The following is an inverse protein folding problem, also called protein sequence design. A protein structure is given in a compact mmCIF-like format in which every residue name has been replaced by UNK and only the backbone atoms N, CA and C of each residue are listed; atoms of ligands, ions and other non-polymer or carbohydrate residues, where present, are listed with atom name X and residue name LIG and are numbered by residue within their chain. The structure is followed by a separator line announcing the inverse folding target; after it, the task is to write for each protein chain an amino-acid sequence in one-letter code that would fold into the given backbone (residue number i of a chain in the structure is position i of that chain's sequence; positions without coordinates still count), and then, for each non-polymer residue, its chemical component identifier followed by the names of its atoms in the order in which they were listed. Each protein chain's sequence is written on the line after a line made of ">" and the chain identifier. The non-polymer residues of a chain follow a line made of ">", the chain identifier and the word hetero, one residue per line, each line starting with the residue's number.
data_IF_045092172957
#
_entry.id   IF_045092172957
#
_cell.length_a   1.000
_cell.length_b   1.000
_cell.length_c   1.000
_cell.angle_alpha   90.00
_cell.angle_beta   90.00
_cell.angle_gamma   90.00
#
_symmetry.space_group_name_H-M   'P 1'
#
loop_
_entity.id
_entity.type
_entity.pdbx_description
1 polymer ?
#
# COMPACT_ATOMS: atom_id res chain seq x y z
N UNK A 1 2.58 2.39 -7.97
CA UNK A 1 3.32 3.13 -6.92
C UNK A 1 4.78 4.03 -7.51
N UNK A 2 4.40 4.96 -6.61
CA UNK A 2 6.17 6.06 -6.98
C UNK A 2 6.66 5.35 -6.33
N UNK A 3 8.70 5.13 -6.27
CA UNK A 3 9.60 5.36 -5.65
C UNK A 3 10.61 5.90 -5.90
N UNK A 4 11.15 6.50 -5.14
CA UNK A 4 12.31 7.09 -4.56
C UNK A 4 13.17 7.03 -4.09
N UNK A 5 14.26 7.51 -4.09
CA UNK A 5 15.48 7.83 -3.46
C UNK A 5 15.67 9.26 -3.34
N UNK A 6 15.71 8.85 -1.65
CA UNK A 6 16.04 10.42 -1.42
C UNK A 6 17.59 10.62 -0.87
N UNK A 7 18.13 12.27 -0.99
CA UNK A 7 19.56 12.11 -0.59
C UNK A 7 18.92 13.79 0.18
N UNK A 8 19.96 14.12 0.86
CA UNK A 8 20.22 15.13 1.39
C UNK A 8 19.47 15.68 2.92
N UNK A 9 19.44 16.41 3.44
CA UNK A 9 18.45 16.85 4.49
C UNK A 9 18.35 18.24 4.57
N UNK A 10 17.21 18.48 5.46
CA UNK A 10 16.55 19.99 4.89
C UNK A 10 16.40 20.69 4.21
N UNK A 11 16.73 21.60 3.84
CA UNK A 11 16.81 22.45 2.55
C UNK A 11 17.75 21.50 1.18
N UNK A 12 18.67 21.03 1.90
CA UNK A 12 18.99 20.36 0.68
C UNK A 12 18.81 19.07 -0.44
N UNK A 13 17.55 18.51 0.54
CA UNK A 13 16.78 17.19 0.11
C UNK A 13 16.09 16.71 -1.20
N UNK A 14 16.58 16.25 -1.84
CA UNK A 14 16.56 15.56 -3.62
C UNK A 14 15.57 14.24 -3.24
N UNK A 15 14.15 14.15 -3.57
CA UNK A 15 13.75 13.07 -4.20
C UNK A 15 14.08 12.50 -5.68
N UNK A 16 14.75 11.57 -5.95
CA UNK A 16 14.99 10.97 -6.76
C UNK A 16 14.51 9.56 -7.54
N UNK A 17 12.96 9.82 -8.21
CA UNK A 17 12.74 8.48 -8.93
C UNK A 17 13.45 7.11 -9.45
N UNK A 18 13.21 6.17 -8.97
CA UNK A 18 13.96 4.89 -8.89
C UNK A 18 12.58 4.06 -10.23
N UNK A 19 13.63 3.43 -11.04
CA UNK A 19 13.04 2.23 -11.60
C UNK A 19 12.47 1.02 -10.99
N UNK A 20 11.03 0.34 -11.41
CA UNK A 20 10.50 -0.76 -10.79
C UNK A 20 11.29 -1.51 -11.86
N UNK A 21 12.48 -3.03 -11.63
CA UNK A 21 12.58 -3.94 -12.25
C UNK A 21 12.05 -5.30 -12.42
N UNK A 22 11.36 -6.07 -13.23
CA UNK A 22 11.29 -7.17 -13.22
C UNK A 22 12.08 -8.50 -12.62
N UNK A 23 12.10 -9.39 -12.37
CA UNK A 23 13.18 -10.57 -11.92
C UNK A 23 13.85 -11.14 -13.61
N UNK A 24 13.22 -11.59 -14.62
CA UNK A 24 14.32 -12.01 -15.45
C UNK A 24 15.42 -10.55 -16.00
N UNK A 25 14.80 -9.03 -16.08
CA UNK A 25 15.42 -7.67 -16.04
C UNK A 25 17.05 -7.57 -15.16
N UNK A 26 16.48 -8.16 -13.50
CA UNK A 26 17.18 -8.10 -12.72
C UNK A 26 18.31 -9.42 -12.70
N UNK A 27 17.85 -10.19 -12.94
CA UNK A 27 19.15 -11.36 -13.51
C UNK A 27 19.61 -11.09 -14.44
N UNK A 28 19.57 -10.43 -15.55
CA UNK A 28 20.44 -10.09 -16.33
C UNK A 28 21.33 -9.25 -16.18
N UNK A 29 21.53 -8.62 -14.94
CA UNK A 29 22.14 -7.74 -14.87
C UNK A 29 23.90 -8.38 -14.39
N UNK A 30 24.91 -8.05 -15.36
CA UNK A 30 25.97 -8.54 -15.37
C UNK A 30 26.76 -8.99 -14.30
N UNK A 31 26.97 -7.75 -12.92
CA UNK A 31 27.89 -6.79 -12.05
C UNK A 31 26.43 -6.39 -10.93
N UNK A 32 26.58 -7.25 -9.98
CA UNK A 32 25.21 -6.95 -9.32
C UNK A 32 26.07 -6.27 -8.11
N UNK A 33 27.06 -6.32 -7.86
CA UNK A 33 27.99 -5.86 -6.59
C UNK A 33 28.72 -4.47 -6.56
N UNK A 34 27.85 -3.78 -8.18
CA UNK A 34 28.40 -2.43 -8.54
C UNK A 34 28.05 -1.86 -7.56
N UNK A 35 28.82 -0.58 -7.21
CA UNK A 35 28.11 0.41 -5.94
C UNK A 35 28.28 1.64 -6.94
N UNK A 36 27.13 2.28 -6.01
CA UNK A 36 26.34 3.72 -6.40
C UNK A 36 25.18 4.11 -5.85
N UNK A 37 24.66 5.45 -6.84
CA UNK A 37 23.39 5.85 -6.65
C UNK A 37 22.38 4.70 -7.01
N UNK A 38 21.43 4.07 -6.47
CA UNK A 38 20.56 3.21 -6.80
C UNK A 38 19.21 3.80 -7.63
N UNK A 39 19.22 2.81 -9.16
CA UNK A 39 18.71 3.79 -10.06
C UNK A 39 17.28 2.64 -10.42
N UNK A 40 17.78 1.43 -9.78
CA UNK A 40 16.68 0.43 -9.92
C UNK A 40 16.43 -0.26 -8.56
N UNK A 41 15.10 -0.58 -8.68
CA UNK A 41 14.42 -1.80 -7.42
C UNK A 41 14.20 -2.83 -8.15
N UNK A 42 14.36 -4.22 -7.25
CA UNK A 42 13.66 -5.57 -7.74
C UNK A 42 12.84 -5.65 -6.34
N UNK A 43 11.75 -6.06 -6.83
CA UNK A 43 11.12 -6.89 -5.11
C UNK A 43 10.57 -8.25 -5.50
N UNK A 44 11.16 -8.74 -4.69
CA UNK A 44 10.72 -10.14 -4.86
C UNK A 44 9.23 -10.31 -3.56
N UNK A 45 8.86 -11.02 -4.21
CA UNK A 45 6.98 -11.14 -3.06
C UNK A 45 6.59 -12.77 -3.12
N UNK A 46 8.09 -13.82 -3.41
CA UNK A 46 7.28 -14.63 -3.32
C UNK A 46 7.38 -15.37 -1.82
N UNK A 47 8.25 -14.72 -0.82
CA UNK A 47 8.15 -15.47 0.64
C UNK A 47 7.61 -14.41 0.94
N UNK A 48 6.56 -14.62 2.55
CA UNK A 48 5.84 -13.92 3.83
C UNK A 48 6.33 -12.85 3.78
N UNK A 49 7.89 -12.64 3.92
CA UNK A 49 8.09 -11.02 4.11
C UNK A 49 9.12 -10.60 2.36
N UNK A 50 8.51 -10.09 2.22
CA UNK A 50 8.81 -8.85 0.61
C UNK A 50 10.11 -8.74 0.56
N UNK A 51 11.14 -9.10 0.27
CA UNK A 51 12.51 -8.14 0.18
C UNK A 51 12.53 -7.58 -1.16
N UNK A 52 13.19 -6.52 -1.11
CA UNK A 52 13.34 -5.33 -1.61
C UNK A 52 15.31 -5.17 -2.09
N UNK A 53 15.35 -5.39 -3.32
CA UNK A 53 16.93 -5.27 -3.67
C UNK A 53 17.06 -3.91 -4.55
N UNK A 54 18.12 -2.92 -4.08
CA UNK A 54 18.27 -2.26 -5.11
C UNK A 54 19.74 -2.42 -5.59
N UNK A 55 19.33 -1.57 -6.71
CA UNK A 55 20.74 -1.89 -8.01
C UNK A 55 21.12 -0.50 -8.21
N UNK A 56 22.18 0.10 -8.52
CA UNK A 56 23.45 -0.34 -7.86
C UNK A 56 23.20 -0.40 -6.74
N UNK A 57 24.37 -1.24 -6.11
CA UNK A 57 24.45 -1.20 -4.50
C UNK A 57 24.70 0.34 -3.91
N UNK A 58 23.87 1.07 -2.77
CA UNK A 58 24.19 2.27 -1.97
C UNK A 58 26.12 2.10 -1.86
N UNK A 59 26.59 3.18 -2.39
CA UNK A 59 28.02 3.44 -1.95
C UNK A 59 27.62 4.56 -1.22
N UNK A 60 26.68 4.74 -0.44
CA UNK A 60 26.44 5.71 1.11
C UNK A 60 25.32 5.68 1.47
N UNK A 61 25.48 5.92 3.06
CA UNK A 61 24.54 5.82 3.95
C UNK A 61 23.65 6.83 3.84
N UNK A 62 23.95 7.53 3.45
CA UNK A 62 22.73 9.08 3.16
C UNK A 62 21.81 8.82 2.43
N UNK A 63 21.13 7.46 1.69
CA UNK A 63 20.39 7.30 0.97
C UNK A 63 19.08 7.17 1.66
N UNK A 64 18.07 7.59 1.30
CA UNK A 64 16.60 7.10 2.19
C UNK A 64 15.56 6.51 1.03
N UNK A 65 15.30 4.94 0.84
CA UNK A 65 14.28 4.48 0.10
C UNK A 65 13.11 4.92 0.71
N UNK A 66 12.69 5.49 -0.55
CA UNK A 66 10.90 6.06 0.15
C UNK A 66 10.07 5.22 -0.56
N UNK A 67 9.05 4.65 -0.44
CA UNK A 67 8.04 3.85 -1.10
C UNK A 67 6.80 3.98 -0.18
N UNK A 68 5.50 3.92 -1.13
CA UNK A 68 4.70 3.53 -0.72
C UNK A 68 3.50 2.30 -1.07
N UNK A 69 3.59 1.74 -0.49
CA UNK A 69 2.63 -0.03 -0.19
C UNK A 69 1.67 0.07 0.36
N UNK A 70 0.45 -0.63 -0.43
CA UNK A 70 -0.40 -0.99 0.26
C UNK A 70 -0.15 -2.11 1.35
N UNK A 71 -0.39 -2.04 2.61
CA UNK A 71 -0.09 -2.88 4.28
C UNK A 71 -1.66 -3.90 4.04
N UNK A 72 -1.75 -4.60 4.33
CA UNK A 72 -3.03 -5.23 5.06
C UNK A 72 -2.97 -4.97 6.05
N UNK A 73 -4.70 -4.41 6.63
CA UNK A 73 -5.34 -3.81 7.78
C UNK A 73 -4.82 -5.43 8.45
N UNK A 74 -3.73 -4.90 9.90
CA UNK A 74 -3.07 -5.92 11.10
C UNK A 74 -4.65 -6.17 11.44
N UNK A 75 -5.09 -7.85 11.87
CA UNK A 75 -6.24 -8.77 12.63
C UNK A 75 -5.98 -8.30 13.92
N UNK A 76 -7.03 -8.16 14.77
CA UNK A 76 -7.32 -8.00 15.80
C UNK A 76 -6.61 -9.05 16.56
N UNK A 77 -6.21 -10.27 15.93
CA UNK A 77 -6.04 -11.35 16.64
C UNK A 77 -6.55 -12.18 17.47
N UNK A 78 -6.12 -12.36 18.78
CA UNK A 78 -6.57 -12.88 19.69
C UNK A 78 -7.16 -11.96 20.79
N UNK A 79 -7.49 -10.90 20.10
CA UNK A 79 -8.20 -9.35 21.05
C UNK A 79 -7.28 -8.49 21.57
N UNK A 80 -5.86 -9.29 21.87
CA UNK A 80 -4.67 -7.91 22.08
C UNK A 80 -4.45 -6.91 21.56
N UNK A 81 -4.15 -7.05 20.25
CA UNK A 81 -4.04 -6.09 19.03
C UNK A 81 -4.84 -4.94 18.99
N UNK A 82 -4.39 -3.99 18.50
CA UNK A 82 -5.71 -2.95 18.25
C UNK A 82 -5.21 -2.57 16.64
N UNK A 83 -6.78 -3.25 16.13
CA UNK A 83 -6.96 -2.84 14.84
C UNK A 83 -6.40 -1.44 13.98
N UNK A 84 -5.42 -1.54 12.62
CA UNK A 84 -5.13 -0.51 11.86
C UNK A 84 -6.53 -0.15 10.66
N UNK A 85 -7.34 0.27 12.04
CA UNK A 85 -8.88 0.85 11.13
C UNK A 85 -9.16 2.44 11.37
N UNK A 86 -9.19 3.12 10.07
CA UNK A 86 -9.45 4.20 9.82
C UNK A 86 -11.31 4.56 10.65
N UNK A 87 -10.96 5.76 11.40
CA UNK A 87 -12.70 5.73 12.15
C UNK A 87 -13.59 6.25 11.75
N UNK A 88 -13.85 6.25 9.97
CA UNK A 88 -14.32 6.85 8.90
C UNK A 88 -15.26 5.20 9.18
N UNK A 89 -14.29 3.82 8.86
CA UNK A 89 -14.91 2.95 8.61
C UNK A 89 -15.42 2.11 9.84
N UNK A 90 -15.61 2.56 11.24
CA UNK A 90 -15.82 2.35 12.33
C UNK A 90 -17.18 1.81 12.25
N UNK A 91 -18.32 2.83 11.82
CA UNK A 91 -19.77 2.50 11.75
C UNK A 91 -20.15 1.32 10.98
N UNK A 92 -19.33 1.35 9.58
CA UNK A 92 -19.74 -0.05 8.66
C UNK A 92 -18.98 -0.99 9.29
N UNK A 93 -18.06 -1.50 9.99
CA UNK A 93 -17.52 -2.28 10.99
C UNK A 93 -18.63 -2.62 11.72
N UNK A 94 -19.25 -2.12 12.33
CA UNK A 94 -19.96 -2.75 13.41
C UNK A 94 -21.70 -2.93 12.23
N UNK A 95 -21.84 -2.24 11.75
CA UNK A 95 -23.21 -2.95 10.90
C UNK A 95 -22.79 -3.87 9.97
N UNK A 96 -21.33 -4.27 9.55
CA UNK A 96 -21.10 -5.26 8.66
C UNK A 96 -20.59 -6.68 10.06
N UNK A 97 -20.29 -6.45 11.48
CA UNK A 97 -20.31 -7.54 12.25
C UNK A 97 -21.41 -7.91 12.94
N UNK A 98 -22.66 -7.14 12.36
CA UNK A 98 -24.36 -7.14 13.48
C UNK A 98 -24.88 -8.19 12.02
N UNK A 99 -24.96 -7.95 10.70
CA UNK A 99 -25.00 -8.16 9.59
C UNK A 99 -24.24 -10.35 9.84
N UNK A 100 -22.84 -10.35 9.57
CA UNK A 100 -22.59 -11.72 9.71
C UNK A 100 -22.71 -12.11 10.90
N UNK A 101 -23.19 -11.91 11.69
CA UNK A 101 -23.41 -12.64 13.09
C UNK A 101 -24.94 -13.08 12.96
N UNK A 102 -25.92 -12.28 12.06
CA UNK A 102 -27.30 -12.46 12.36
C UNK A 102 -27.56 -13.62 11.05
N UNK A 103 -26.67 -13.99 10.36
CA UNK A 103 -26.62 -15.02 9.34
C UNK A 103 -25.94 -16.39 10.45
N UNK A 104 -25.68 -16.30 11.76
CA UNK A 104 -25.52 -17.42 12.50
C UNK A 104 -26.26 -17.79 13.11
N UNK A 105 -27.01 -16.83 13.56
CA UNK A 105 -28.09 -16.93 14.86
C UNK A 105 -29.70 -17.31 13.52
N UNK A 106 -30.15 -18.07 13.79
CA UNK A 106 -31.78 -19.05 13.21
C UNK A 106 -32.48 -17.49 13.92
N UNK A 107 -32.87 -17.10 14.71
CA UNK A 107 -33.85 -16.48 15.02
C UNK A 107 -33.73 -14.54 14.26
N UNK A 108 -32.45 -14.79 13.95
CA UNK A 108 -32.27 -12.79 13.65
C UNK A 108 -33.04 -13.21 11.59
N UNK A 109 -33.56 -14.11 11.39
CA UNK A 109 -33.93 -14.29 10.10
C UNK A 109 -34.46 -13.06 9.40
N UNK A 110 -35.55 -12.67 9.70
CA UNK A 110 -36.11 -11.54 9.43
C UNK A 110 -35.49 -9.94 9.48
N UNK A 111 -34.31 -9.86 9.76
CA UNK A 111 -33.56 -8.95 10.46
C UNK A 111 -32.30 -9.04 9.10
N UNK A 112 -32.18 -10.10 9.00
CA UNK A 112 -31.17 -9.60 7.58
C UNK A 112 -30.91 -9.27 6.78
N UNK A 113 -31.91 -8.86 6.04
CA UNK A 113 -32.21 -7.90 4.56
C UNK A 113 -31.89 -6.80 5.01
N UNK A 114 -32.70 -6.28 6.29
CA UNK A 114 -32.50 -5.07 7.18
C UNK A 114 -30.74 -4.70 7.41
N UNK A 115 -30.02 -5.46 7.41
CA UNK A 115 -29.02 -5.79 8.06
C UNK A 115 -27.86 -5.20 7.10
N UNK A 116 -28.14 -6.55 6.14
CA UNK A 116 -27.64 -6.50 5.26
C UNK A 116 -27.53 -5.05 4.15
N UNK A 117 -28.75 -3.80 4.21
CA UNK A 117 -28.70 -3.04 3.12
C UNK A 117 -28.59 -1.76 4.16
N UNK A 118 -28.09 -1.95 5.71
CA UNK A 118 -27.52 -0.89 6.67
C UNK A 118 -25.99 -0.75 6.36
N UNK A 119 -25.07 -2.41 6.39
CA UNK A 119 -24.13 -2.74 6.09
C UNK A 119 -23.59 -1.68 4.45
N UNK A 120 -24.17 -2.21 3.81
CA UNK A 120 -24.07 -1.96 2.02
C UNK A 120 -24.14 -0.39 2.03
N UNK A 121 -24.64 0.43 2.84
CA UNK A 121 -25.56 1.85 2.65
C UNK A 121 -24.18 2.42 3.41
N UNK A 122 -23.64 2.09 5.14
CA UNK A 122 -22.41 2.56 5.53
C UNK A 122 -21.04 2.01 4.57
N UNK A 123 -20.90 1.11 4.25
CA UNK A 123 -19.74 0.40 3.21
C UNK A 123 -19.44 1.77 2.46
N UNK A 124 -20.30 1.74 1.87
CA UNK A 124 -20.69 2.91 0.38
C UNK A 124 -20.28 4.64 1.08
N UNK A 125 -20.52 4.68 2.21
CA UNK A 125 -20.28 5.87 2.96
C UNK A 125 -19.00 6.16 3.36
N UNK A 126 -18.53 5.31 3.71
CA UNK A 126 -16.80 5.39 4.18
C UNK A 126 -16.35 5.22 2.99
N UNK A 127 -16.50 4.56 2.11
CA UNK A 127 -15.16 4.29 0.78
C UNK A 127 -15.66 5.53 -0.44
N UNK A 128 -16.70 6.22 -0.35
CA UNK A 128 -16.88 7.48 -0.68
C UNK A 128 -15.87 8.68 -0.01
N UNK A 129 -16.19 8.43 1.21
CA UNK A 129 -14.80 9.60 1.96
C UNK A 129 -13.96 9.22 1.65
N UNK A 130 -12.96 7.94 2.38
CA UNK A 130 -11.84 7.29 1.72
C UNK A 130 -11.38 7.76 0.29
N UNK A 131 -11.95 8.16 -1.11
CA UNK A 131 -11.46 8.54 -2.17
C UNK A 131 -10.68 9.16 -1.85
N UNK A 132 -9.46 9.53 -2.60
CA UNK A 132 -8.35 10.63 -2.57
C UNK A 132 -9.32 11.64 -3.87
N UNK A 133 -9.45 12.61 -3.21
CA UNK A 133 -9.90 13.77 -4.52
C UNK A 133 -9.42 14.38 -5.00
N UNK A 134 -7.87 13.97 -4.97
CA UNK A 134 -6.83 15.02 -5.77
C UNK A 134 -7.19 14.79 -7.53
N UNK A 135 -6.95 16.05 -7.81
CA UNK A 135 -7.42 16.25 -9.66
C UNK A 135 -5.75 15.53 -10.11
N UNK A 136 -5.75 14.41 -10.78
CA UNK A 136 -5.18 13.64 -11.84
C UNK A 136 -4.47 14.98 -12.90
N UNK A 137 -3.43 14.94 -12.93
CA UNK A 137 -2.69 15.83 -14.05
C UNK A 137 -1.99 15.05 -14.61
N UNK A 138 -2.24 14.31 -15.66
CA UNK A 138 -1.15 13.83 -16.22
C UNK A 138 -0.52 14.85 -17.54
N UNK A 139 0.58 15.17 -17.34
CA UNK A 139 1.57 16.02 -18.31
C UNK A 139 2.52 15.28 -19.20
N UNK A 140 2.34 14.54 -20.55
CA UNK A 140 2.74 14.24 -21.47
C UNK A 140 4.08 14.55 -21.35
N UNK A 141 5.30 13.63 -21.16
CA UNK A 141 6.50 13.70 -21.07
C UNK A 141 6.96 13.75 -22.31
N UNK A 142 7.00 14.95 -22.84
CA UNK A 142 7.86 14.97 -24.53
C UNK A 142 8.89 14.80 -24.51
N UNK A 143 9.91 13.20 -24.77
CA UNK A 143 11.04 13.37 -25.32
C UNK A 143 11.65 13.88 -26.28
N UNK A 144 12.13 15.20 -26.42
CA UNK A 144 12.62 15.33 -27.93
C UNK A 144 14.32 14.59 -27.62
N UNK A 145 14.17 13.97 -28.94
CA UNK A 145 15.11 13.29 -29.22
C UNK A 145 16.42 14.16 -30.18
#
# INVERSE_FOLDING_TARGET
>A
MSQVIRTGTGTTQSDIAISRVSNPTYASIPSKNDTGRPIQVYIDRQAEIPTVTMWPVPNDASYTFVYWMLKRIDDAGTGVNTQHIPFRFLPCMVAGLAYYLSLKIPEAGDRVQFLKAEYEEQWLLASTEDREKATLTIAPRTSYV
#
